data_IF_928531311440
#
_entry.id   IF_928531311440
#
_cell.length_a   1.000
_cell.length_b   1.000
_cell.length_c   1.000
_cell.angle_alpha   90.00
_cell.angle_beta   90.00
_cell.angle_gamma   90.00
#
_symmetry.space_group_name_H-M   'P 1'
#
loop_
_entity.id
_entity.type
_entity.pdbx_description
1 polymer ?
#
# COMPACT_ATOMS: atom_id res chain seq x y z
N UNK A 1 -7.51 -1.25 24.51
CA UNK A 1 -7.19 -2.09 22.53
C UNK A 1 -6.14 -3.07 22.65
N UNK A 2 -6.36 -4.02 22.71
CA UNK A 2 -4.90 -4.49 22.21
C UNK A 2 -4.35 -4.30 20.98
N UNK A 3 -3.00 -3.50 21.05
CA UNK A 3 -2.55 -3.02 19.70
C UNK A 3 -1.69 -4.23 19.02
N UNK A 4 -2.66 -4.93 18.13
CA UNK A 4 -1.65 -5.83 17.14
C UNK A 4 -0.94 -5.14 16.53
N UNK A 5 0.85 -4.99 16.70
CA UNK A 5 1.10 -4.57 15.98
C UNK A 5 1.80 -5.15 14.58
N UNK A 6 0.67 -4.88 13.70
CA UNK A 6 1.16 -5.87 12.20
C UNK A 6 2.52 -5.39 11.94
N UNK A 7 3.58 -6.35 11.50
CA UNK A 7 5.11 -6.07 11.16
C UNK A 7 4.68 -5.84 10.05
N UNK A 8 4.77 -4.69 9.18
CA UNK A 8 4.27 -4.52 7.75
C UNK A 8 5.19 -5.26 7.08
N UNK A 9 6.67 -5.47 7.57
CA UNK A 9 7.54 -6.44 6.53
C UNK A 9 6.92 -7.25 6.38
N UNK A 10 6.93 -7.93 7.18
CA UNK A 10 6.36 -9.70 7.29
C UNK A 10 5.13 -9.61 6.45
N UNK A 11 4.25 -9.06 6.62
CA UNK A 11 3.06 -9.01 5.80
C UNK A 11 3.34 -8.21 4.06
N UNK A 12 4.24 -7.61 3.56
CA UNK A 12 4.74 -7.72 2.44
C UNK A 12 5.16 -8.46 1.78
N UNK A 13 6.39 -9.52 2.12
CA UNK A 13 7.07 -10.46 2.18
C UNK A 13 6.04 -11.51 1.53
N UNK A 14 4.83 -11.95 2.80
CA UNK A 14 3.93 -12.99 3.02
C UNK A 14 3.17 -12.46 1.76
N UNK A 15 2.52 -11.39 1.09
CA UNK A 15 1.91 -11.02 0.22
C UNK A 15 2.93 -11.63 -0.91
N UNK A 16 3.94 -11.07 -1.15
CA UNK A 16 4.35 -10.79 -2.55
C UNK A 16 4.62 -12.20 -2.94
N UNK A 17 4.82 -13.07 -2.12
CA UNK A 17 4.75 -14.86 -2.08
C UNK A 17 3.27 -15.62 -2.02
N UNK A 18 2.61 -15.01 -2.02
CA UNK A 18 1.73 -15.57 -2.35
C UNK A 18 0.71 -15.63 -3.33
N UNK A 19 0.05 -16.62 -4.35
CA UNK A 19 0.13 -16.75 -5.60
C UNK A 19 -1.53 -16.69 -5.74
N UNK A 20 -2.05 -16.41 -4.50
CA UNK A 20 -3.70 -16.51 -4.80
C UNK A 20 -4.47 -15.34 -4.45
N UNK A 21 -4.10 -14.58 -3.28
CA UNK A 21 -4.49 -13.52 -2.74
C UNK A 21 -4.69 -12.31 -3.86
N UNK A 22 -6.29 -11.64 -4.24
CA UNK A 22 -6.57 -11.02 -5.24
C UNK A 22 -7.21 -9.96 -4.53
N UNK A 23 -7.51 -10.20 -3.23
CA UNK A 23 -7.87 -8.70 -2.59
C UNK A 23 -7.24 -8.64 -0.70
N UNK A 24 -6.82 -7.90 -0.50
CA UNK A 24 -6.49 -7.72 0.76
C UNK A 24 -7.13 -6.23 1.40
N UNK A 25 -7.38 -6.04 2.61
CA UNK A 25 -8.31 -4.84 3.20
C UNK A 25 -7.00 -4.96 4.29
N UNK A 26 -6.61 -4.11 4.77
CA UNK A 26 -5.82 -3.67 6.13
C UNK A 26 -5.73 -2.03 6.38
N UNK A 27 -7.57 -1.50 6.24
CA UNK A 27 -7.77 -0.52 6.64
C UNK A 27 -8.19 -0.27 8.20
N UNK A 28 -7.80 0.90 8.60
CA UNK A 28 -7.72 1.59 10.10
C UNK A 28 -6.56 0.77 10.88
N UNK A 29 -5.61 -0.14 10.35
CA UNK A 29 -3.96 -0.69 10.87
C UNK A 29 -3.29 0.85 10.72
N UNK A 30 -2.57 0.87 12.26
CA UNK A 30 -1.30 1.45 12.37
C UNK A 30 -0.41 0.76 11.62
N UNK A 31 -0.21 1.22 10.26
CA UNK A 31 1.04 0.50 9.19
C UNK A 31 2.08 1.71 9.27
N UNK A 32 1.86 3.37 9.53
CA UNK A 32 3.22 4.50 9.37
C UNK A 32 3.42 4.40 8.09
N UNK A 33 4.55 5.09 7.81
CA UNK A 33 5.82 5.44 6.97
C UNK A 33 6.19 3.74 6.46
N UNK A 34 6.77 3.60 7.89
CA UNK A 34 7.69 1.91 7.65
C UNK A 34 7.25 0.69 6.59
N UNK A 35 5.95 0.91 7.09
CA UNK A 35 5.03 -0.13 6.11
C UNK A 35 4.49 0.28 5.22
N UNK A 36 4.41 1.55 5.09
CA UNK A 36 4.30 2.09 3.62
C UNK A 36 5.18 2.09 2.36
N UNK A 37 6.50 1.85 3.21
CA UNK A 37 7.69 1.73 2.31
C UNK A 37 7.65 0.04 1.77
N UNK A 38 7.11 -0.59 2.92
CA UNK A 38 7.60 -2.09 2.60
C UNK A 38 6.12 -2.63 1.58
N UNK A 39 4.94 -1.90 1.86
CA UNK A 39 3.68 -1.81 0.92
C UNK A 39 4.13 -1.67 -0.40
N UNK A 40 5.32 -0.18 -0.38
CA UNK A 40 5.49 0.40 -2.07
C UNK A 40 6.52 -1.08 -2.36
N UNK A 41 7.13 -1.64 -2.14
CA UNK A 41 8.38 -2.41 -2.83
C UNK A 41 7.19 -3.44 -2.85
N UNK A 42 6.45 -4.12 -1.75
CA UNK A 42 5.61 -5.30 -2.32
C UNK A 42 5.12 -5.19 -4.04
N UNK A 43 4.17 -3.72 -3.63
CA UNK A 43 3.31 -3.64 -4.87
C UNK A 43 4.12 -3.33 -6.34
N UNK A 44 5.54 -2.72 -6.32
CA UNK A 44 6.20 -2.47 -7.19
C UNK A 44 6.82 -4.30 -8.06
N UNK A 45 6.24 -5.15 -7.23
CA UNK A 45 7.06 -6.83 -8.06
C UNK A 45 5.68 -7.89 -7.58
N UNK A 46 4.60 -6.88 -7.07
CA UNK A 46 3.11 -8.02 -7.04
C UNK A 46 2.33 -7.88 -8.45
N UNK A 47 1.88 -9.41 -8.42
CA UNK A 47 1.53 -9.70 -10.41
C UNK A 47 0.11 -10.20 -10.18
N UNK A 48 -0.10 -9.84 -9.31
CA UNK A 48 -1.52 -10.80 -8.25
C UNK A 48 -2.73 -9.70 -7.92
N UNK A 49 -2.74 -9.02 -6.98
CA UNK A 49 -3.42 -8.71 -6.15
C UNK A 49 -4.16 -7.56 -7.00
N UNK A 50 -5.35 -7.49 -7.09
CA UNK A 50 -5.82 -6.71 -7.86
C UNK A 50 -6.65 -5.70 -7.37
N UNK A 51 -7.36 -5.82 -5.92
CA UNK A 51 -7.82 -5.04 -5.14
C UNK A 51 -7.03 -4.69 -3.90
N UNK A 52 -6.62 -3.38 -3.42
CA UNK A 52 -6.15 -2.86 -2.33
C UNK A 52 -6.74 -2.13 -0.99
N UNK A 53 -7.29 -2.08 0.06
CA UNK A 53 -7.30 -1.22 0.72
C UNK A 53 -6.67 -1.19 2.36
N UNK A 54 -6.01 0.41 2.08
CA UNK A 54 -5.31 1.20 3.16
C UNK A 54 -5.49 2.21 3.84
N UNK A 55 -7.35 2.09 3.69
CA UNK A 55 -7.72 3.42 4.36
C UNK A 55 -7.28 3.52 5.59
N UNK A 56 -7.04 4.89 6.20
CA UNK A 56 -6.82 5.15 7.48
C UNK A 56 -5.60 3.92 8.25
N UNK A 57 -4.51 4.03 7.36
CA UNK A 57 -3.28 3.77 7.73
C UNK A 57 -2.33 3.98 8.08
N UNK A 58 -2.37 5.31 8.61
CA UNK A 58 -1.28 6.38 9.05
C UNK A 58 -0.05 6.31 8.18
N UNK A 59 -0.25 6.20 6.82
CA UNK A 59 1.34 5.97 6.04
C UNK A 59 1.50 7.29 6.23
N UNK A 60 1.10 8.32 5.66
CA UNK A 60 1.91 9.67 5.95
C UNK A 60 2.06 9.94 4.18
N UNK A 61 2.27 10.84 3.62
CA UNK A 61 2.63 11.83 2.85
C UNK A 61 4.14 11.43 2.14
N UNK A 62 5.52 11.23 2.92
CA UNK A 62 6.25 10.56 2.16
C UNK A 62 6.12 8.53 1.84
N UNK A 63 5.38 7.93 2.92
CA UNK A 63 4.88 6.74 2.34
C UNK A 63 4.13 6.65 1.24
N UNK A 64 2.99 7.74 1.08
CA UNK A 64 2.06 7.78 0.14
C UNK A 64 2.63 7.91 -1.18
N UNK A 65 3.93 9.17 -1.45
CA UNK A 65 4.94 8.98 -2.65
C UNK A 65 5.78 7.68 -3.50
N UNK A 66 5.90 7.27 -2.12
CA UNK A 66 6.51 5.74 -2.32
C UNK A 66 5.28 4.58 -2.73
N UNK A 67 4.40 4.27 -2.33
CA UNK A 67 3.72 4.09 -2.91
C UNK A 67 2.79 4.42 -4.19
N UNK A 68 2.66 5.47 -4.93
CA UNK A 68 2.72 5.93 -6.23
C UNK A 68 3.63 5.42 -7.02
N UNK A 69 4.86 5.86 -6.81
CA UNK A 69 6.01 5.49 -7.84
C UNK A 69 5.83 3.78 -7.65
N UNK A 70 5.41 3.42 -7.23
CA UNK A 70 5.62 2.12 -6.83
C UNK A 70 4.15 0.84 -7.83
N UNK A 71 2.91 2.07 -8.00
CA UNK A 71 1.95 1.70 -8.63
C UNK A 71 2.40 2.36 -10.30
N UNK A 72 2.82 2.95 -10.14
CA UNK A 72 4.00 3.31 -11.66
C UNK A 72 4.27 2.26 -12.60
N UNK A 73 4.42 0.92 -11.91
CA UNK A 73 5.34 0.26 -12.57
C UNK A 73 4.06 -1.29 -12.26
N UNK A 74 2.92 -0.93 -11.27
CA UNK A 74 2.50 -2.26 -10.89
C UNK A 74 1.20 -2.08 -12.02
N UNK A 75 1.10 -3.01 -13.26
CA UNK A 75 -0.31 -3.00 -13.93
C UNK A 75 -0.95 -3.82 -13.42
N UNK A 76 -0.90 -4.35 -12.23
CA UNK A 76 -2.42 -5.54 -12.29
C UNK A 76 -3.68 -5.45 -11.35
N UNK A 77 -2.89 -4.10 -10.07
CA UNK A 77 -3.84 -3.61 -9.29
C UNK A 77 -4.50 -2.65 -9.98
N UNK A 78 -6.32 -3.48 -10.06
CA UNK A 78 -7.25 -2.61 -10.64
C UNK A 78 -7.70 -1.65 -9.68
N UNK A 79 -7.77 -1.84 -8.50
CA UNK A 79 -8.49 -1.04 -7.38
C UNK A 79 -7.63 -0.90 -6.13
N UNK A 80 -7.46 0.41 -5.81
CA UNK A 80 -6.78 1.13 -4.42
C UNK A 80 -7.47 2.09 -3.95
N UNK A 81 -7.43 1.62 -2.70
CA UNK A 81 -8.14 2.70 -1.22
C UNK A 81 -7.08 3.29 -0.76
N UNK A 82 -7.25 4.68 -0.58
CA UNK A 82 -6.31 5.51 0.67
C UNK A 82 -6.63 6.01 1.25
N UNK A 83 -8.34 6.67 1.33
CA UNK A 83 -8.66 7.72 2.03
C UNK A 83 -8.20 7.51 3.18
N UNK A 84 -7.78 9.04 3.68
CA UNK A 84 -7.33 8.96 4.99
C UNK A 84 -5.93 8.66 5.64
N UNK A 85 -4.83 8.96 4.63
CA UNK A 85 -3.68 8.41 5.19
C UNK A 85 -2.85 9.78 4.81
N UNK A 86 -3.29 11.05 4.29
CA UNK A 86 -2.30 12.55 4.65
C UNK A 86 -1.56 12.34 3.25
N UNK A 87 -2.24 11.96 1.82
CA UNK A 87 -1.54 11.83 0.66
C UNK A 87 -0.61 13.26 0.40
N UNK A 88 -1.31 14.15 0.74
CA UNK A 88 -0.66 15.60 -0.14
C UNK A 88 -0.51 15.83 -1.52
N UNK A 89 -0.04 16.90 -1.49
CA UNK A 89 0.26 17.01 -3.75
C UNK A 89 1.07 15.90 -3.84
N UNK A 90 2.23 15.74 -3.70
CA UNK A 90 3.02 15.37 -3.79
C UNK A 90 2.88 13.70 -3.98
N UNK A 91 2.21 13.21 -2.86
CA UNK A 91 1.83 11.69 -3.26
C UNK A 91 0.61 11.70 -4.16
N UNK A 92 -0.30 12.60 -4.81
CA UNK A 92 -1.25 12.79 -5.44
C UNK A 92 -1.08 12.99 -6.68
N UNK A 93 0.32 13.36 -6.81
CA UNK A 93 1.15 13.63 -8.34
C UNK A 93 1.52 12.41 -8.47
N UNK A 94 2.08 11.59 -8.04
CA UNK A 94 2.67 9.81 -7.59
C UNK A 94 1.36 9.12 -8.53
N UNK A 95 0.39 8.92 -7.70
CA UNK A 95 -0.50 8.17 -8.31
C UNK A 95 -1.02 8.52 -9.45
N UNK A 96 -1.43 9.90 -9.98
CA UNK A 96 -2.22 10.64 -10.87
C UNK A 96 -0.83 9.91 -12.29
N UNK A 97 0.23 9.74 -12.15
CA UNK A 97 0.96 9.47 -13.12
C UNK A 97 0.83 7.76 -13.62
N UNK A 98 -0.04 6.78 -12.73
CA UNK A 98 -0.39 5.65 -12.94
C UNK A 98 -2.27 5.82 -13.72
N UNK A 99 -3.03 6.35 -13.54
CA UNK A 99 -4.32 7.14 -13.76
C UNK A 99 -4.45 7.25 -15.30
#
# INVERSE_FOLDING_TARGET
MAEIAIQPKVLAISIKNNRFLTTLDLSHNRIGFIGGQAIAEMLAEDEILAKFNLCDCKVGAQGMKMIGKALAKNINLAQLLLSQNAILDEGAVAIAERI
#
